data_IF_962816082128
#
_entry.id   IF_962816082128
#
_cell.length_a   1.000
_cell.length_b   1.000
_cell.length_c   1.000
_cell.angle_alpha   90.00
_cell.angle_beta   90.00
_cell.angle_gamma   90.00
#
_symmetry.space_group_name_H-M   'P 1'
#
loop_
_entity.id
_entity.type
_entity.pdbx_description
1 polymer ?
#
# COMPACT_ATOMS: atom_id res chain seq x y z
N UNK A 1 -19.29 18.15 -2.03
CA UNK A 1 -18.96 17.22 -1.31
C UNK A 1 -17.90 17.42 -0.69
N UNK A 2 -17.33 18.66 0.62
CA UNK A 2 -16.10 18.92 0.84
C UNK A 2 -15.52 17.73 1.83
N UNK A 3 -14.67 17.02 1.46
CA UNK A 3 -14.28 16.02 2.58
C UNK A 3 -13.26 17.20 3.75
N UNK A 4 -13.62 16.88 5.17
CA UNK A 4 -13.14 18.08 5.43
C UNK A 4 -11.32 17.63 5.85
N UNK A 5 -10.63 18.20 5.71
CA UNK A 5 -9.33 17.65 5.85
C UNK A 5 -8.34 17.48 7.49
N UNK A 6 -9.21 17.02 8.78
CA UNK A 6 -9.72 16.48 9.77
C UNK A 6 -9.63 15.28 9.94
N UNK A 7 -10.27 14.47 8.83
CA UNK A 7 -10.67 12.80 8.94
C UNK A 7 -8.96 12.39 8.41
N UNK A 8 -8.19 12.89 8.13
CA UNK A 8 -6.92 11.85 7.54
C UNK A 8 -5.68 12.08 8.81
N UNK A 9 -5.91 13.08 9.71
CA UNK A 9 -5.36 13.01 10.75
C UNK A 9 -4.64 11.92 11.72
N UNK A 10 -6.74 11.36 12.05
CA UNK A 10 -6.86 10.96 12.98
C UNK A 10 -7.13 9.47 12.79
N UNK A 11 -6.75 8.48 11.80
CA UNK A 11 -6.28 7.40 11.17
C UNK A 11 -4.95 7.11 11.21
N UNK A 12 -4.11 8.54 11.09
CA UNK A 12 -2.16 8.36 11.17
C UNK A 12 -1.71 8.04 12.68
N UNK A 13 -1.96 8.86 13.51
CA UNK A 13 -1.59 8.80 14.56
C UNK A 13 -1.96 7.28 15.53
N UNK A 14 -2.69 7.07 15.11
CA UNK A 14 -3.48 5.12 15.92
C UNK A 14 -2.30 4.30 15.22
N UNK A 15 -1.54 4.79 13.85
CA UNK A 15 -0.28 3.85 13.32
C UNK A 15 0.71 3.95 13.70
N UNK A 16 1.23 5.58 14.75
CA UNK A 16 2.53 5.32 14.96
C UNK A 16 2.91 4.72 16.23
N UNK A 17 1.82 4.12 16.86
CA UNK A 17 2.15 3.56 18.59
C UNK A 17 2.55 1.95 18.26
N UNK A 18 1.99 1.46 17.23
CA UNK A 18 2.48 -0.07 17.39
C UNK A 18 3.44 -0.67 16.33
N UNK A 19 4.19 0.45 15.25
CA UNK A 19 4.62 -0.99 14.19
C UNK A 19 6.13 -0.54 13.70
N UNK A 20 6.80 0.70 14.65
CA UNK A 20 8.03 0.79 14.09
C UNK A 20 8.86 0.27 15.74
N UNK A 21 9.76 -0.44 15.77
CA UNK A 21 10.38 -0.88 16.49
C UNK A 21 11.92 0.70 17.03
N UNK A 22 12.11 1.00 18.04
CA UNK A 22 13.24 1.93 18.25
C UNK A 22 14.15 1.56 17.36
N UNK A 23 14.64 0.43 16.69
CA UNK A 23 16.13 0.08 16.76
C UNK A 23 16.06 0.17 14.62
N UNK A 24 14.67 0.04 14.59
CA UNK A 24 14.37 0.45 13.02
C UNK A 24 14.45 1.95 12.30
N UNK A 25 13.94 2.98 13.53
CA UNK A 25 13.78 4.38 13.03
C UNK A 25 15.00 4.77 13.59
N UNK A 26 16.59 4.45 14.30
CA UNK A 26 17.58 4.89 14.40
C UNK A 26 18.35 4.45 13.28
N UNK A 27 17.98 3.56 12.36
CA UNK A 27 18.54 2.77 11.11
C UNK A 27 17.67 3.56 10.27
N UNK A 28 16.82 4.27 9.76
CA UNK A 28 16.13 4.72 8.77
C UNK A 28 16.79 6.39 9.24
N UNK A 29 16.79 6.43 10.40
CA UNK A 29 17.61 7.90 10.26
C UNK A 29 18.91 8.54 10.14
N UNK A 30 19.81 6.98 9.48
CA UNK A 30 20.63 7.12 9.31
C UNK A 30 20.87 7.02 7.43
N UNK A 31 19.93 6.69 6.88
CA UNK A 31 19.43 6.09 5.65
C UNK A 31 18.96 7.12 5.24
N UNK A 32 17.56 8.27 5.27
CA UNK A 32 16.89 8.74 5.11
C UNK A 32 17.27 10.39 5.22
N UNK A 33 17.26 11.02 4.30
CA UNK A 33 17.71 12.41 4.51
C UNK A 33 17.23 13.03 5.19
N UNK A 34 17.24 14.17 5.87
CA UNK A 34 16.84 15.24 7.13
C UNK A 34 15.95 15.55 6.89
N UNK A 35 15.47 15.88 5.11
CA UNK A 35 14.18 16.36 4.85
C UNK A 35 12.84 15.62 5.00
N UNK A 36 13.20 14.22 5.03
CA UNK A 36 11.86 13.36 5.56
C UNK A 36 11.65 13.17 6.54
N UNK A 37 12.48 13.16 7.33
CA UNK A 37 12.65 12.66 8.84
C UNK A 37 11.26 12.91 9.72
N UNK A 38 10.03 13.59 9.06
CA UNK A 38 8.31 13.87 9.39
C UNK A 38 7.73 12.54 8.47
N UNK A 39 8.24 11.54 7.25
CA UNK A 39 7.63 11.10 6.82
C UNK A 39 8.85 9.52 7.07
N UNK A 40 9.13 9.21 8.48
CA UNK A 40 10.14 7.64 8.48
C UNK A 40 9.07 6.81 8.40
N UNK A 41 8.01 6.92 9.37
CA UNK A 41 6.67 5.80 8.93
C UNK A 41 6.39 5.17 7.69
N UNK A 42 6.50 6.20 6.65
CA UNK A 42 6.20 5.42 5.59
C UNK A 42 7.31 4.79 4.88
N UNK A 43 8.23 4.57 5.84
CA UNK A 43 9.54 4.12 5.52
C UNK A 43 9.80 2.33 6.39
N UNK A 44 8.83 2.29 6.86
CA UNK A 44 8.61 0.94 7.86
C UNK A 44 8.15 -0.08 7.15
N UNK A 45 9.18 -1.37 7.30
CA UNK A 45 9.22 -2.65 6.76
C UNK A 45 7.72 -2.90 7.11
N UNK A 46 6.81 -2.93 8.20
CA UNK A 46 6.17 -3.67 8.41
C UNK A 46 4.89 -2.80 7.52
N UNK A 47 4.83 -1.29 7.05
CA UNK A 47 4.04 -0.85 6.85
C UNK A 47 3.82 -1.18 4.64
N UNK A 48 5.27 -1.46 4.47
CA UNK A 48 5.33 -1.91 3.01
C UNK A 48 4.91 -3.62 2.33
N UNK A 49 4.67 -4.53 3.67
CA UNK A 49 4.09 -5.54 3.63
C UNK A 49 2.38 -5.24 3.34
N UNK A 50 1.99 -4.44 4.05
CA UNK A 50 0.53 -4.09 4.01
C UNK A 50 -0.10 -3.09 2.72
N UNK A 51 -0.84 -4.00 2.05
CA UNK A 51 -2.11 -3.29 0.95
C UNK A 51 -2.16 -1.84 0.98
N UNK A 52 -2.27 -0.46 0.27
CA UNK A 52 -2.90 0.37 0.70
C UNK A 52 -3.97 0.19 1.23
N UNK A 53 -4.75 1.30 2.05
CA UNK A 53 -6.18 1.20 1.92
C UNK A 53 -6.68 2.00 0.74
N UNK A 54 -7.79 0.87 1.05
CA UNK A 54 -9.00 1.45 -0.45
C UNK A 54 -9.54 2.97 -0.62
N UNK A 55 -9.10 3.98 -1.46
CA UNK A 55 -9.70 5.56 -0.78
C UNK A 55 -10.66 5.73 -2.14
N UNK A 56 -11.23 6.21 -1.94
CA UNK A 56 -12.64 7.29 -2.51
C UNK A 56 -12.10 7.52 -4.21
N UNK A 57 -10.56 7.44 -4.21
CA UNK A 57 -9.93 8.34 -5.81
C UNK A 57 -9.74 7.16 -6.39
N UNK A 58 -9.47 5.84 -6.06
CA UNK A 58 -9.44 4.60 -6.27
C UNK A 58 -9.75 4.63 -7.77
N UNK A 59 -9.30 4.15 -8.79
CA UNK A 59 -9.82 3.79 -10.28
C UNK A 59 -11.09 3.31 -10.65
N UNK A 60 -12.25 4.24 -11.12
CA UNK A 60 -13.34 3.70 -11.16
C UNK A 60 -13.20 3.24 -13.04
N UNK A 61 -13.97 2.36 -13.10
CA UNK A 61 -13.82 1.76 -14.71
C UNK A 61 -15.48 1.60 -15.05
N UNK A 62 -16.24 2.53 -15.57
CA UNK A 62 -17.04 2.54 -15.73
C UNK A 62 -17.30 1.20 -16.87
N UNK A 63 -18.35 0.23 -16.85
CA UNK A 63 -18.65 -0.55 -18.10
C UNK A 63 -20.02 -0.14 -18.69
N UNK A 64 -19.25 -0.52 -19.71
CA UNK A 64 -20.09 0.08 -20.80
C UNK A 64 -20.42 -1.55 -21.71
N UNK A 65 -21.83 -1.34 -21.95
CA UNK A 65 -21.95 -2.80 -22.86
C UNK A 65 -22.73 -3.77 -21.52
N UNK A 66 -22.39 -5.42 -22.42
CA UNK A 66 -23.02 -6.25 -21.62
C UNK A 66 -21.48 -6.45 -20.92
N UNK A 67 -21.84 -7.48 -20.20
CA UNK A 67 -20.40 -8.57 -19.03
C UNK A 67 -19.41 -9.24 -20.59
N UNK A 68 -18.93 -9.33 -20.10
CA UNK A 68 -17.64 -9.93 -21.02
C UNK A 68 -17.99 -10.88 -20.58
N UNK A 69 -17.51 -12.43 -21.52
CA UNK A 69 -17.48 -13.86 -21.22
C UNK A 69 -16.55 -13.84 -20.15
N UNK A 70 -16.55 -14.91 -19.21
CA UNK A 70 -15.64 -15.86 -18.41
C UNK A 70 -14.79 -16.41 -19.80
N UNK A 71 -12.81 -15.63 -19.71
CA UNK A 71 -12.24 -16.67 -21.11
C UNK A 71 -11.69 -18.09 -19.51
N UNK A 72 -11.05 -18.44 -20.61
CA UNK A 72 -10.62 -19.53 -20.18
C UNK A 72 -9.25 -19.17 -19.96
N UNK A 73 -8.71 -19.85 -18.88
CA UNK A 73 -7.04 -19.61 -17.86
C UNK A 73 -6.63 -20.57 -18.98
N UNK A 74 -5.59 -19.61 -20.20
CA UNK A 74 -4.16 -21.08 -20.74
C UNK A 74 -3.51 -21.48 -19.81
N UNK A 75 -3.12 -22.71 -19.61
CA UNK A 75 -2.23 -23.32 -19.12
C UNK A 75 -1.28 -22.93 -19.64
N UNK A 76 -0.32 -22.79 -18.09
CA UNK A 76 1.43 -22.49 -18.13
C UNK A 76 1.84 -23.55 -17.96
N UNK A 77 3.14 -23.55 -18.60
CA UNK A 77 4.53 -24.02 -18.64
C UNK A 77 4.72 -24.19 -16.61
N UNK A 78 5.37 -25.48 -16.09
CA UNK A 78 5.50 -25.64 -14.75
C UNK A 78 6.33 -24.32 -14.24
N UNK A 79 7.69 -23.89 -15.13
CA UNK A 79 8.74 -22.76 -14.65
C UNK A 79 7.99 -21.40 -14.84
N UNK A 80 7.15 -21.24 -15.53
CA UNK A 80 5.92 -20.06 -15.75
C UNK A 80 5.03 -19.68 -14.55
N UNK A 81 4.28 -21.19 -14.20
CA UNK A 81 3.09 -21.08 -12.89
C UNK A 81 4.07 -20.82 -11.73
N UNK A 82 5.38 -21.33 -11.71
CA UNK A 82 6.07 -21.24 -10.44
C UNK A 82 6.98 -19.84 -10.32
N UNK A 83 6.95 -19.48 -11.40
CA UNK A 83 7.75 -17.58 -11.44
C UNK A 83 6.64 -16.65 -10.38
N UNK A 84 5.07 -17.09 -11.41
CA UNK A 84 3.81 -16.21 -10.59
C UNK A 84 3.59 -16.29 -9.78
N UNK A 85 3.91 -17.53 -8.76
CA UNK A 85 3.60 -17.81 -7.57
C UNK A 85 4.64 -17.65 -6.67
N UNK A 86 5.74 -17.59 -7.00
CA UNK A 86 6.80 -16.37 -5.91
C UNK A 86 7.05 -15.37 -5.62
#
# INVERSE_FOLDING_TARGET
MEIPPSSYHDSLEELWDEEGGPEEIETMIKVVPSAYHQYLYLFFKVQEEKLPTHHACAHHIELEGSLPPVGVIYSLANEESDTLRA
#
